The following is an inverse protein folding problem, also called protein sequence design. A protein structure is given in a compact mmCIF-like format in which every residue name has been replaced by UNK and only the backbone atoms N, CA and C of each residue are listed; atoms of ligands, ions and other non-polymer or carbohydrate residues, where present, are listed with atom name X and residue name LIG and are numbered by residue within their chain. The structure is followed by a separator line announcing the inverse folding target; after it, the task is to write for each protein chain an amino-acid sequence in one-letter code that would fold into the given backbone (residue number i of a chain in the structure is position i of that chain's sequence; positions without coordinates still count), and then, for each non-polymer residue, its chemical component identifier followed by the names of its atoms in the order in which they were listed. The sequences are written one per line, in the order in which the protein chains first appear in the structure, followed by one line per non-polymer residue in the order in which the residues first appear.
data_IF_613219245109
#
_entry.id   IF_613219245109
#
_cell.length_a   1.000
_cell.length_b   1.000
_cell.length_c   1.000
_cell.angle_alpha   90.00
_cell.angle_beta   90.00
_cell.angle_gamma   90.00
#
_symmetry.space_group_name_H-M   'P 1'
#
loop_
_entity.id
_entity.type
_entity.pdbx_description
1 polymer ?
#
# COMPACT_ATOMS: atom_id res chain seq x y z
N UNK A 1 -19.61 -13.95 -6.55
CA UNK A 1 -19.48 -13.04 -6.61
C UNK A 1 -18.56 -12.81 -5.33
N UNK A 2 -16.99 -12.22 -5.54
CA UNK A 2 -16.22 -11.93 -4.51
C UNK A 2 -16.86 -10.88 -4.01
N UNK A 3 -16.69 -10.74 -2.35
CA UNK A 3 -16.60 -9.23 -1.70
C UNK A 3 -15.15 -9.08 -1.06
N UNK A 4 -14.91 -8.07 -1.31
CA UNK A 4 -13.55 -7.47 -1.50
C UNK A 4 -13.93 -6.43 0.25
N UNK A 5 -13.06 -6.30 0.92
CA UNK A 5 -12.67 -5.78 2.81
C UNK A 5 -11.82 -4.89 2.66
N UNK A 6 -11.84 -3.41 3.25
CA UNK A 6 -10.68 -2.53 4.30
C UNK A 6 -9.92 -3.63 4.81
N UNK A 7 -8.58 -2.65 4.44
CA UNK A 7 -7.29 -3.50 5.46
C UNK A 7 -6.96 -2.35 6.69
N UNK A 8 -7.58 -2.86 7.33
CA UNK A 8 -7.35 -2.09 9.16
C UNK A 8 -6.53 -3.04 10.10
N UNK A 9 -5.60 -2.29 11.21
CA UNK A 9 -5.32 -2.65 11.86
C UNK A 9 -4.83 -4.13 12.08
N UNK A 10 -4.07 -4.45 10.29
CA UNK A 10 -3.82 -5.35 10.42
C UNK A 10 -4.84 -6.67 10.07
N UNK A 11 -5.73 -6.43 10.06
CA UNK A 11 -6.96 -6.95 9.76
C UNK A 11 -8.15 -6.93 8.59
N UNK A 12 -8.43 -7.80 7.37
CA UNK A 12 -9.79 -7.75 6.78
C UNK A 12 -10.90 -7.44 7.20
N UNK A 13 -11.15 -5.76 6.95
CA UNK A 13 -12.46 -5.92 7.50
C UNK A 13 -13.82 -5.09 6.57
N UNK A 14 -15.08 -5.47 6.98
CA UNK A 14 -15.90 -4.80 6.40
C UNK A 14 -16.17 -3.51 6.65
N UNK A 15 -16.75 -2.19 6.13
CA UNK A 15 -16.95 -1.01 6.04
C UNK A 15 -17.89 -0.75 6.96
N UNK A 16 -17.91 0.06 8.02
CA UNK A 16 -18.30 0.18 9.28
C UNK A 16 -19.94 0.38 8.79
N UNK A 17 -20.69 1.18 7.55
CA UNK A 17 -22.03 1.00 7.72
C UNK A 17 -22.31 0.44 6.24
N UNK A 18 -21.66 -1.24 6.30
CA UNK A 18 -21.98 -1.97 5.67
C UNK A 18 -22.26 -1.68 3.79
N UNK A 19 -22.16 -0.91 3.58
CA UNK A 19 -22.52 -0.19 2.29
C UNK A 19 -21.18 -0.30 1.24
N UNK A 20 -21.67 -0.99 -0.31
CA UNK A 20 -20.81 -1.72 -1.10
C UNK A 20 -20.84 -1.21 -2.20
N UNK A 21 -20.16 -0.91 -3.19
CA UNK A 21 -20.03 -0.86 -4.46
C UNK A 21 -19.33 -1.65 -5.39
N UNK A 22 -20.36 -1.67 -6.57
CA UNK A 22 -19.91 -2.94 -7.63
C UNK A 22 -19.01 -2.68 -8.52
N UNK A 23 -17.92 -3.76 -8.33
CA UNK A 23 -17.14 -3.77 -9.04
C UNK A 23 -17.20 -4.68 -10.87
N UNK A 24 -16.95 -3.65 -11.84
CA UNK A 24 -17.40 -4.40 -13.32
C UNK A 24 -16.06 -5.01 -13.88
N UNK A 25 -16.36 -5.72 -14.40
CA UNK A 25 -15.01 -6.35 -15.63
C UNK A 25 -15.52 -5.46 -16.88
N UNK A 26 -14.50 -4.75 -17.41
CA UNK A 26 -14.62 -3.75 -18.57
C UNK A 26 -14.57 -4.80 -19.62
N UNK A 27 -14.09 -5.75 -19.71
CA UNK A 27 -14.09 -6.66 -20.85
C UNK A 27 -15.53 -7.28 -21.37
N UNK A 28 -16.20 -7.60 -20.42
CA UNK A 28 -17.83 -7.91 -20.36
C UNK A 28 -18.72 -7.29 -19.72
N UNK A 29 -18.51 -5.99 -19.44
CA UNK A 29 -19.23 -5.26 -18.99
C UNK A 29 -20.76 -5.54 -17.24
N UNK A 30 -19.83 -6.96 -16.62
CA UNK A 30 -20.22 -7.91 -15.66
C UNK A 30 -19.47 -7.27 -14.42
N UNK A 31 -20.56 -7.40 -13.42
CA UNK A 31 -20.49 -6.77 -12.25
C UNK A 31 -19.41 -8.63 -11.64
N UNK A 32 -18.11 -8.55 -11.26
CA UNK A 32 -17.60 -9.67 -10.51
C UNK A 32 -17.37 -9.84 -9.26
N UNK A 33 -17.22 -8.49 -8.57
CA UNK A 33 -17.11 -8.60 -7.38
C UNK A 33 -17.90 -7.12 -6.67
N UNK A 34 -17.49 -7.13 -5.21
CA UNK A 34 -17.98 -5.61 -4.69
C UNK A 34 -16.90 -5.33 -3.62
N UNK A 35 -17.05 -3.87 -3.86
CA UNK A 35 -15.68 -3.22 -2.56
C UNK A 35 -16.52 -2.70 -1.38
N UNK A 36 -15.82 -2.23 -0.39
CA UNK A 36 -16.39 -1.56 0.68
C UNK A 36 -16.22 0.04 0.10
N UNK A 37 -18.01 0.75 0.45
CA UNK A 37 -17.82 2.29 0.41
C UNK A 37 -17.37 2.86 1.84
N UNK A 38 -16.84 2.94 2.06
CA UNK A 38 -16.04 3.25 2.98
C UNK A 38 -16.25 4.60 3.53
N UNK A 39 -16.21 5.35 4.58
CA UNK A 39 -17.04 6.80 4.86
C UNK A 39 -15.84 7.50 6.16
N UNK A 40 -15.79 8.64 6.59
CA UNK A 40 -14.98 8.80 7.72
C UNK A 40 -14.74 8.03 8.74
N UNK A 41 -15.97 7.13 9.34
CA UNK A 41 -15.64 6.47 10.59
C UNK A 41 -15.10 5.24 9.74
N UNK A 42 -14.56 4.99 8.68
CA UNK A 42 -13.52 4.05 8.27
C UNK A 42 -11.92 4.48 8.29
N UNK A 43 -11.91 6.11 8.26
CA UNK A 43 -10.94 6.53 8.07
C UNK A 43 -10.40 6.64 9.26
N UNK A 44 -10.84 7.41 10.07
CA UNK A 44 -10.97 7.26 11.44
C UNK A 44 -10.37 6.46 12.27
N UNK A 45 -10.55 4.88 12.30
CA UNK A 45 -10.40 3.90 12.39
C UNK A 45 -9.04 3.68 11.78
N UNK A 46 -8.59 3.83 10.89
CA UNK A 46 -7.23 3.33 9.78
C UNK A 46 -6.22 4.84 10.25
N UNK A 47 -6.78 6.01 10.74
CA UNK A 47 -5.69 7.03 11.32
C UNK A 47 -5.23 6.68 12.89
N UNK A 48 -6.31 6.14 13.81
CA UNK A 48 -6.05 5.75 15.13
C UNK A 48 -5.58 4.46 15.15
N UNK A 49 -5.38 3.60 14.36
CA UNK A 49 -4.78 2.46 14.21
C UNK A 49 -3.12 2.43 13.77
N UNK A 50 -3.34 3.56 12.75
CA UNK A 50 -1.53 4.47 12.67
C UNK A 50 -0.76 5.24 13.12
N UNK A 51 -1.65 5.83 14.38
CA UNK A 51 -0.91 6.58 15.46
C UNK A 51 -0.05 5.76 16.26
N UNK A 52 -1.09 4.68 16.67
CA UNK A 52 -0.66 3.17 17.68
C UNK A 52 0.63 2.81 17.16
N UNK A 53 0.88 2.43 16.02
CA UNK A 53 1.65 1.72 15.32
C UNK A 53 3.00 3.15 15.02
N UNK A 54 2.89 3.78 15.02
CA UNK A 54 3.80 4.58 14.57
C UNK A 54 4.81 4.58 15.15
N UNK A 55 4.63 4.95 16.73
CA UNK A 55 5.83 4.97 17.53
C UNK A 55 7.09 3.94 17.44
N UNK A 56 6.03 2.23 17.06
CA UNK A 56 7.03 1.35 17.11
C UNK A 56 7.43 1.04 15.41
N UNK A 57 7.07 1.06 14.21
CA UNK A 57 7.42 1.68 12.98
C UNK A 57 8.31 2.39 13.06
N UNK A 58 8.12 3.77 13.08
CA UNK A 58 9.73 4.68 13.25
C UNK A 58 10.36 4.34 13.51
N UNK A 59 10.51 3.55 15.02
CA UNK A 59 11.72 2.94 15.64
C UNK A 59 12.52 1.80 15.13
N UNK A 60 12.35 1.51 14.37
CA UNK A 60 12.34 -0.11 13.59
C UNK A 60 13.91 0.50 12.90
N UNK A 61 14.82 -0.54 12.81
CA UNK A 61 16.30 -0.11 11.86
C UNK A 61 15.29 -0.18 10.49
N UNK A 62 16.10 0.75 9.40
CA UNK A 62 16.14 0.82 8.21
C UNK A 62 16.14 -0.46 7.79
N UNK A 63 17.06 -1.68 8.17
CA UNK A 63 16.90 -2.90 7.25
C UNK A 63 15.91 -4.20 7.84
N UNK A 64 15.08 -3.31 9.12
CA UNK A 64 14.02 -4.26 9.73
C UNK A 64 12.75 -3.88 8.73
N UNK A 65 13.13 -2.45 8.24
CA UNK A 65 11.33 -1.86 7.59
C UNK A 65 11.71 -2.40 6.01
N UNK A 66 12.77 -2.85 5.88
CA UNK A 66 13.35 -2.85 4.00
C UNK A 66 13.02 -4.58 3.68
N UNK A 67 13.34 -5.32 5.27
CA UNK A 67 12.88 -7.09 5.43
C UNK A 67 11.35 -6.76 5.17
N UNK A 68 10.45 -5.89 5.15
CA UNK A 68 9.17 -6.14 5.47
C UNK A 68 8.63 -5.99 4.31
N UNK A 69 9.34 -4.89 3.72
CA UNK A 69 8.82 -4.95 2.07
C UNK A 69 9.32 -6.40 1.22
N UNK A 70 10.49 -6.35 1.35
CA UNK A 70 11.22 -7.84 0.58
C UNK A 70 9.81 -8.69 1.11
N UNK A 71 9.22 -9.13 2.04
CA UNK A 71 8.81 -9.99 2.63
C UNK A 71 7.29 -9.67 1.66
N UNK A 72 6.42 -8.76 1.56
CA UNK A 72 5.59 -8.52 0.66
C UNK A 72 5.99 -8.34 -0.97
N UNK A 73 7.29 -7.93 -1.83
CA UNK A 73 7.28 -8.07 -2.96
C UNK A 73 7.54 -9.68 -3.29
N UNK A 74 7.99 -10.98 -2.03
CA UNK A 74 8.16 -11.98 -2.57
C UNK A 74 6.53 -12.90 -2.23
N UNK A 75 5.87 -12.00 -1.62
CA UNK A 75 4.23 -12.75 -1.29
C UNK A 75 3.76 -12.37 -2.41
N UNK A 76 3.69 -10.91 -2.74
CA UNK A 76 3.46 -10.96 -4.77
C UNK A 76 3.98 -11.94 -5.97
N UNK A 77 5.05 -12.27 -5.70
CA UNK A 77 6.09 -13.23 -6.42
C UNK A 77 5.34 -14.48 -6.38
N UNK A 78 4.98 -14.80 -5.27
CA UNK A 78 4.77 -16.09 -4.79
C UNK A 78 3.40 -16.44 -5.66
N UNK A 79 2.39 -15.12 -5.25
CA UNK A 79 1.02 -15.33 -5.77
C UNK A 79 0.81 -14.82 -7.16
N UNK A 80 2.04 -14.41 -7.72
CA UNK A 80 2.30 -13.94 -9.32
C UNK A 80 1.07 -13.99 -10.58
N UNK A 81 0.45 -15.16 -10.40
CA UNK A 81 -0.65 -15.58 -11.60
C UNK A 81 -1.60 -14.64 -11.12
N UNK A 82 -1.65 -15.01 -10.05
CA UNK A 82 -3.19 -14.36 -9.40
C UNK A 82 -3.25 -12.79 -9.37
N UNK A 83 -2.26 -12.01 -9.23
CA UNK A 83 -2.07 -10.93 -9.18
C UNK A 83 -2.55 -10.50 -10.81
N UNK A 84 -1.88 -11.37 -11.85
CA UNK A 84 -2.20 -10.85 -13.40
C UNK A 84 -3.25 -11.02 -13.75
N UNK A 85 -3.93 -11.90 -13.50
CA UNK A 85 -5.16 -11.98 -13.16
C UNK A 85 -6.09 -11.25 -12.63
N UNK A 86 -5.90 -10.81 -11.88
CA UNK A 86 -6.88 -9.68 -11.30
C UNK A 86 -6.45 -8.61 -11.68
N UNK A 87 -5.22 -8.34 -12.14
CA UNK A 87 -5.17 -6.87 -12.87
C UNK A 87 -5.67 -6.40 -14.23
N UNK A 88 -6.11 -7.80 -15.06
CA UNK A 88 -6.37 -7.64 -16.06
C UNK A 88 -8.02 -7.61 -16.11
N UNK A 89 -8.35 -8.36 -15.10
CA UNK A 89 -9.83 -8.38 -14.50
C UNK A 89 -10.32 -6.76 -14.23
N UNK A 90 -9.33 -6.34 -13.72
CA UNK A 90 -9.84 -4.56 -12.96
C UNK A 90 -9.45 -3.99 -14.19
N UNK A 91 -8.79 -3.84 -15.18
CA UNK A 91 -8.51 -2.92 -15.85
C UNK A 91 -8.58 -2.98 -17.36
N UNK A 92 -8.95 -4.13 -17.83
CA UNK A 92 -9.48 -4.61 -19.11
C UNK A 92 -8.02 -4.64 -19.76
N UNK A 93 -6.65 -4.73 -19.66
CA UNK A 93 -5.44 -4.70 -20.08
C UNK A 93 -5.04 -6.67 -20.63
N UNK A 94 -4.77 -6.75 -21.66
CA UNK A 94 -4.04 -7.87 -22.12
C UNK A 94 -3.65 -8.66 -20.82
N UNK A 95 -3.87 -9.52 -20.31
CA UNK A 95 -3.29 -10.72 -19.64
C UNK A 95 -1.41 -10.56 -19.53
N UNK A 96 -0.84 -10.74 -20.94
CA UNK A 96 0.45 -10.75 -20.99
C UNK A 96 0.96 -9.29 -20.87
N UNK A 97 0.53 -8.07 -20.79
CA UNK A 97 0.78 -6.80 -20.46
C UNK A 97 1.15 -6.68 -18.94
N UNK A 98 -0.45 -7.44 -18.12
CA UNK A 98 0.12 -7.25 -16.73
C UNK A 98 1.46 -8.03 -16.17
N UNK A 99 0.96 -9.02 -16.86
CA UNK A 99 2.45 -10.15 -16.81
C UNK A 99 4.06 -9.98 -16.71
N UNK A 100 4.11 -8.88 -18.10
CA UNK A 100 4.92 -8.70 -18.32
C UNK A 100 5.90 -7.23 -17.90
N UNK A 101 4.78 -6.75 -17.43
CA UNK A 101 5.16 -5.25 -17.28
C UNK A 101 4.31 -4.71 -15.75
N UNK A 102 3.38 -4.70 -15.66
CA UNK A 102 2.32 -4.07 -14.26
C UNK A 102 3.19 -5.25 -12.95
N UNK A 103 3.00 -6.40 -12.92
CA UNK A 103 3.04 -7.06 -11.62
C UNK A 103 4.46 -6.89 -11.43
N UNK A 104 5.36 -7.33 -12.40
CA UNK A 104 6.80 -7.10 -12.23
C UNK A 104 7.88 -5.44 -11.93
N UNK A 105 6.96 -4.72 -12.67
CA UNK A 105 7.15 -3.29 -11.51
C UNK A 105 6.83 -3.34 -10.48
N UNK A 106 5.72 -3.84 -9.87
CA UNK A 106 5.16 -3.58 -8.73
C UNK A 106 6.18 -4.45 -7.56
N UNK A 107 6.47 -5.27 -8.02
CA UNK A 107 7.86 -6.23 -7.18
C UNK A 107 8.99 -5.30 -7.25
N UNK A 108 9.23 -4.84 -7.96
CA UNK A 108 10.48 -4.09 -8.31
C UNK A 108 10.37 -2.51 -7.47
N UNK A 109 9.45 -2.41 -7.50
CA UNK A 109 9.21 -1.18 -6.55
C UNK A 109 9.69 -1.03 -5.09
N UNK A 110 8.93 -2.19 -4.63
CA UNK A 110 9.19 -2.44 -3.22
C UNK A 110 10.54 -3.08 -2.84
N UNK A 111 11.41 -3.60 -3.99
CA UNK A 111 12.38 -4.09 -4.02
C UNK A 111 13.51 -3.19 -3.86
N UNK A 112 13.14 -2.30 -4.95
CA UNK A 112 13.76 -0.89 -5.10
C UNK A 112 13.84 -0.22 -4.09
N UNK A 113 12.77 0.40 -2.79
CA UNK A 113 12.95 1.06 -2.05
C UNK A 113 13.48 0.30 -0.94
N UNK A 114 13.34 -0.94 -1.01
CA UNK A 114 13.76 -1.49 0.62
C UNK A 114 14.95 -1.57 0.69
N UNK A 115 16.01 -1.74 -0.66
CA UNK A 115 17.27 -1.52 -1.04
C UNK A 115 17.93 -0.60 -0.83
N UNK A 116 17.39 0.71 -1.27
CA UNK A 116 17.33 2.06 -1.25
C UNK A 116 17.66 2.56 0.03
N UNK A 117 16.58 2.32 1.33
CA UNK A 117 16.43 3.23 2.76
C UNK A 117 17.37 2.19 3.32
N UNK A 118 18.21 1.25 3.08
CA UNK A 118 19.40 0.35 3.71
C UNK A 118 20.55 1.21 3.42
N UNK A 119 20.67 1.61 2.29
CA UNK A 119 22.23 2.33 1.39
C UNK A 119 21.47 4.42 1.69
N UNK A 120 20.55 4.48 2.51
CA UNK A 120 20.18 5.78 2.88
C UNK A 120 21.61 6.47 3.55
N UNK A 121 21.99 7.57 3.48
CA UNK A 121 22.98 8.30 4.07
C UNK A 121 22.71 9.38 3.94
N UNK A 122 23.35 10.35 5.35
CA UNK A 122 22.94 11.39 5.94
C UNK A 122 24.14 12.26 5.86
N UNK A 123 23.64 13.35 5.10
CA UNK A 123 25.20 14.32 5.08
C UNK A 123 25.92 14.97 6.08
N UNK A 124 27.27 15.19 6.45
CA UNK A 124 27.90 15.50 7.78
C UNK A 124 29.10 16.51 7.04
N UNK A 125 29.22 17.48 7.76
CA UNK A 125 30.10 18.79 7.35
C UNK A 125 31.02 18.89 8.78
N UNK A 126 32.17 18.45 8.92
CA UNK A 126 33.15 19.16 9.94
C UNK A 126 33.56 20.29 9.83
N UNK A 127 33.90 21.21 10.78
CA UNK A 127 33.69 22.79 10.28
C UNK A 127 34.71 23.10 11.34
N UNK A 128 36.18 22.97 10.76
CA UNK A 128 37.55 23.19 11.51
C UNK A 128 37.37 24.08 12.83
N UNK A 129 37.90 24.10 14.26
CA UNK A 129 37.40 24.89 15.20
C UNK A 129 36.39 25.18 15.62
N UNK A 130 35.30 24.50 15.09
CA UNK A 130 33.85 24.82 15.05
C UNK A 130 32.85 23.62 15.86
N UNK A 131 32.91 22.46 14.91
CA UNK A 131 32.49 21.41 15.03
C UNK A 131 31.92 20.38 14.13
N UNK A 132 30.70 19.45 14.23
CA UNK A 132 30.33 18.43 13.32
C UNK A 132 29.09 19.06 12.88
N UNK A 133 28.50 19.88 12.07
CA UNK A 133 27.05 20.19 11.32
C UNK A 133 27.10 18.48 10.64
N UNK A 134 25.62 18.19 10.63
CA UNK A 134 25.38 16.64 10.56
C UNK A 134 23.57 17.01 9.92
N UNK A 135 23.13 16.15 8.95
CA UNK A 135 21.64 16.31 8.67
C UNK A 135 20.76 15.31 9.61
N UNK A 136 19.86 15.04 10.35
CA UNK A 136 18.80 14.06 10.68
C UNK A 136 17.14 13.94 9.98
N UNK A 137 17.30 12.84 9.49
CA UNK A 137 16.02 12.44 8.51
C UNK A 137 15.31 11.80 9.38
N UNK A 138 14.07 12.45 9.32
CA UNK A 138 13.08 11.55 10.55
C UNK A 138 11.68 11.41 9.65
N UNK A 139 11.06 10.11 10.10
CA UNK A 139 9.56 10.09 9.55
C UNK A 139 8.60 11.20 9.81
N UNK A 140 7.71 11.64 8.87
CA UNK A 140 6.80 12.68 9.07
C UNK A 140 6.01 12.47 10.00
N UNK A 141 5.14 10.82 9.64
CA UNK A 141 4.22 10.12 10.86
C UNK A 141 3.15 9.85 9.86
N UNK A 142 2.13 9.67 9.94
CA UNK A 142 0.89 9.19 8.93
C UNK A 142 1.03 9.71 7.70
N UNK A 143 0.75 9.02 6.46
CA UNK A 143 1.06 9.34 5.12
C UNK A 143 -0.08 8.75 4.35
N UNK A 144 -0.76 9.75 3.28
CA UNK A 144 -1.77 9.49 3.05
C UNK A 144 -1.61 9.17 1.81
N UNK A 145 -2.04 7.87 0.58
CA UNK A 145 -1.54 7.52 -0.41
C UNK A 145 -2.94 6.96 -1.33
N UNK A 146 -2.75 8.23 -2.74
CA UNK A 146 -4.24 8.05 -3.06
C UNK A 146 -3.61 7.60 -4.55
N UNK A 147 -3.81 6.48 -5.07
CA UNK A 147 -3.25 6.11 -6.53
C UNK A 147 -4.49 5.57 -7.32
N UNK A 148 -3.88 6.40 -8.90
CA UNK A 148 -5.08 6.21 -9.73
C UNK A 148 -5.31 4.84 -10.59
N UNK A 149 -6.74 4.40 -11.77
CA UNK A 149 -6.40 3.06 -12.23
C UNK A 149 -6.21 2.81 -13.48
N UNK A 150 -5.14 3.46 -13.81
CA UNK A 150 -4.80 2.97 -15.02
C UNK A 150 -3.85 2.16 -15.02
N UNK A 151 -3.02 2.13 -14.20
CA UNK A 151 -1.77 0.77 -13.41
C UNK A 151 -1.80 0.54 -11.91
N UNK A 152 -2.96 -0.32 -12.05
CA UNK A 152 -3.48 -0.32 -10.38
C UNK A 152 -2.54 -0.52 -9.00
N UNK A 153 -1.84 -2.04 -9.66
CA UNK A 153 -1.27 -2.35 -8.02
C UNK A 153 0.45 -1.41 -8.59
N UNK A 154 0.61 -1.28 -9.43
CA UNK A 154 2.42 -0.50 -9.91
C UNK A 154 2.52 0.91 -9.41
N UNK A 155 1.38 1.68 -9.61
CA UNK A 155 1.02 3.14 -8.64
C UNK A 155 0.74 3.31 -7.78
N UNK A 156 0.60 2.14 -7.58
CA UNK A 156 0.07 1.73 -5.66
C UNK A 156 0.92 1.22 -4.56
N UNK A 157 2.33 0.72 -5.25
CA UNK A 157 3.59 0.21 -4.60
C UNK A 157 4.11 1.37 -4.77
N UNK A 158 4.14 2.21 -6.17
CA UNK A 158 5.22 3.38 -6.14
C UNK A 158 5.09 4.31 -5.12
N UNK A 159 3.73 4.40 -4.57
CA UNK A 159 3.66 5.41 -3.34
C UNK A 159 3.88 4.73 -2.06
N UNK A 160 3.58 3.89 -1.42
CA UNK A 160 3.41 2.91 0.01
C UNK A 160 4.82 2.68 -0.21
N UNK A 161 5.35 1.96 -0.52
CA UNK A 161 6.70 1.57 -0.36
C UNK A 161 8.11 2.80 0.10
N UNK A 162 7.46 3.74 -0.32
CA UNK A 162 8.97 4.61 -0.41
C UNK A 162 8.36 5.26 1.39
N UNK A 163 7.12 5.51 1.27
CA UNK A 163 6.32 5.91 2.76
C UNK A 163 6.99 5.19 3.69
N UNK A 164 6.68 3.45 3.69
CA UNK A 164 7.11 2.82 4.39
C UNK A 164 8.26 2.54 5.18
N UNK A 165 9.28 2.84 3.66
CA UNK A 165 10.89 2.33 3.74
C UNK A 165 11.02 3.79 4.48
N UNK A 166 10.69 4.91 4.90
CA UNK A 166 11.35 6.35 5.37
C UNK A 166 10.56 5.71 6.95
N UNK A 167 9.91 5.29 7.68
CA UNK A 167 9.21 4.69 8.57
C UNK A 167 8.00 5.15 8.92
N UNK A 168 7.14 6.33 8.12
CA UNK A 168 5.79 6.43 8.12
C UNK A 168 4.97 5.34 8.40
N UNK A 169 4.06 5.68 8.98
CA UNK A 169 2.72 4.77 8.63
C UNK A 169 1.64 4.93 7.51
N UNK A 170 0.93 3.98 7.16
CA UNK A 170 0.35 4.65 5.27
C UNK A 170 -1.10 4.25 5.42
N UNK A 171 -2.06 4.91 5.12
CA UNK A 171 -3.31 4.59 5.06
C UNK A 171 -3.58 4.87 3.45
N UNK A 172 -3.81 3.77 2.75
CA UNK A 172 -3.95 3.64 1.32
C UNK A 172 -5.16 3.87 0.86
N UNK A 173 -5.35 4.56 -0.38
CA UNK A 173 -7.29 4.55 -1.05
C UNK A 173 -6.22 3.87 -2.33
N UNK A 174 -6.65 2.64 -3.13
CA UNK A 174 -6.61 2.57 -4.58
C UNK A 174 -7.94 3.22 -4.77
N UNK A 175 -7.89 3.12 -6.50
CA UNK A 175 -8.93 3.20 -7.43
C UNK A 175 -10.65 2.05 -6.65
N UNK A 176 -11.43 3.00 -6.76
CA UNK A 176 -12.85 2.31 -6.88
C UNK A 176 -13.08 1.42 -7.84
N UNK A 177 -12.51 2.06 -8.79
CA UNK A 177 -12.36 1.10 -10.41
C UNK A 177 -11.72 -0.14 -10.50
N UNK A 178 -10.48 -0.41 -9.65
CA UNK A 178 -9.19 -0.99 -10.25
C UNK A 178 -8.91 -1.62 -8.67
N UNK A 179 -9.71 -2.29 -7.95
CA UNK A 179 -9.17 -2.51 -5.97
C UNK A 179 -8.64 -4.25 -5.42
N UNK A 180 -8.98 -4.46 -6.69
CA UNK A 180 -8.95 -6.07 -6.79
C UNK A 180 -7.02 -6.20 -6.52
N UNK A 181 -6.16 -6.00 -7.09
CA UNK A 181 -5.07 -6.12 -6.73
C UNK A 181 -3.99 -5.34 -5.16
N UNK A 182 -5.09 -4.14 -5.23
CA UNK A 182 -4.83 -3.78 -3.40
C UNK A 182 -4.88 -4.29 -2.47
N UNK A 183 -6.31 -5.51 -2.79
CA UNK A 183 -6.89 -6.08 -2.01
C UNK A 183 -6.16 -7.61 -1.79
N UNK A 184 -5.96 -8.07 -2.60
CA UNK A 184 -4.61 -8.97 -2.63
C UNK A 184 -3.24 -8.89 -2.31
N UNK A 185 -2.91 -7.64 -2.14
CA UNK A 185 -1.80 -6.98 -1.27
C UNK A 185 -2.06 -7.17 -0.12
N UNK A 186 -3.26 -6.47 0.21
CA UNK A 186 -3.86 -7.06 1.64
C UNK A 186 -3.95 -7.99 2.55
N UNK A 187 -3.98 -9.00 1.44
CA UNK A 187 -4.14 -10.41 2.37
C UNK A 187 -2.48 -11.25 2.05
N UNK A 188 -1.70 -10.58 1.22
CA UNK A 188 -0.30 -10.84 1.54
C UNK A 188 0.46 -10.26 2.49
N UNK A 189 0.12 -8.67 2.91
CA UNK A 189 0.47 -8.05 4.34
C UNK A 189 -0.34 -8.91 5.75
N UNK A 190 -1.22 -9.61 5.58
CA UNK A 190 -1.76 -10.60 6.47
C UNK A 190 -0.94 -11.90 6.90
N UNK A 191 -0.82 -12.21 5.70
CA UNK A 191 0.21 -13.93 5.62
C UNK A 191 1.54 -13.40 5.84
N UNK A 192 2.27 -12.05 5.79
CA UNK A 192 4.02 -12.24 6.49
C UNK A 192 3.82 -11.49 7.69
N UNK A 193 2.69 -10.93 8.52
CA UNK A 193 2.77 -10.56 9.76
C UNK A 193 2.83 -9.41 9.67
N UNK A 194 2.58 -8.69 8.61
CA UNK A 194 3.07 -7.13 9.09
C UNK A 194 2.37 -6.36 10.22
N UNK A 195 3.09 -5.46 10.83
CA UNK A 195 2.80 -5.01 12.07
C UNK A 195 1.69 -4.22 11.98
N UNK A 196 0.58 -4.75 12.92
CA UNK A 196 -1.11 -4.12 12.64
C UNK A 196 -0.92 -2.47 12.87
N UNK A 197 -1.97 -1.95 11.78
CA UNK A 197 -2.07 -0.49 12.02
C UNK A 197 -0.49 0.20 11.23
N UNK A 198 0.39 0.11 10.63
CA UNK A 198 1.32 0.29 10.24
C UNK A 198 1.29 0.70 8.50
N UNK A 199 -0.06 0.20 7.97
CA UNK A 199 -0.50 -0.11 6.73
C UNK A 199 -1.66 -0.48 6.35
N UNK A 200 -2.47 0.88 6.45
CA UNK A 200 -4.09 0.23 5.94
C UNK A 200 -4.27 0.64 4.74
N UNK A 201 -5.74 -0.15 4.24
CA UNK A 201 -6.08 -0.15 2.62
C UNK A 201 -7.48 0.47 3.07
N UNK A 202 -8.02 1.79 2.95
CA UNK A 202 -9.51 2.05 3.00
C UNK A 202 -9.98 2.03 1.14
N UNK A 203 -10.83 1.22 0.62
CA UNK A 203 -12.23 1.10 -0.60
C UNK A 203 -13.04 2.25 -0.37
N UNK A 204 -13.58 2.63 -1.19
CA UNK A 204 -14.21 4.05 -1.38
C UNK A 204 -14.26 4.77 -2.21
N UNK A 205 -15.38 5.86 -2.55
CA UNK A 205 -15.12 6.89 -3.49
C UNK A 205 -14.39 7.45 -2.77
N UNK A 206 -13.64 8.73 -4.36
CA UNK A 206 -12.92 9.43 -3.90
C UNK A 206 -13.10 10.60 -2.84
N UNK A 207 -14.43 11.21 -2.81
CA UNK A 207 -15.51 12.22 -2.14
C UNK A 207 -15.01 12.13 -0.81
N UNK A 208 -15.62 10.42 -0.67
CA UNK A 208 -16.04 9.69 0.64
C UNK A 208 -14.82 9.23 1.99
N UNK A 209 -13.45 9.16 1.17
CA UNK A 209 -12.08 8.33 1.45
C UNK A 209 -11.44 9.37 1.69
N UNK A 210 -11.34 10.25 0.72
CA UNK A 210 -9.61 10.82 -0.03
C UNK A 210 -9.90 12.50 0.49
N UNK A 211 -10.97 13.08 0.85
CA UNK A 211 -11.19 14.27 1.67
C UNK A 211 -11.49 14.37 2.99
N UNK A 212 -12.10 13.79 3.43
CA UNK A 212 -11.91 13.85 5.50
C UNK A 212 -10.52 13.17 6.02
#
# INVERSE_FOLDING_TARGET
MKILANYIDGLLTPPAEQMYLDVYNPSIGEVYAQLPNSTATDVEKAVAAAEKAFPIWSNLSNKERANYLRKMADGIEARMEEFIQAESLDNGKPVALAGHVDIPRAISNLQFFASGIEQFASESHHMAGVGLNYTTRKPIGIVGCISPWNLPLYLFTWKIAPALAAGNCVIAKPSEITPYTAYLLAEVCVEIGLPAGVFNILHGEGASVGDP
#
